data_IF_887550123595
#
_entry.id   IF_887550123595
#
_cell.length_a   1.000
_cell.length_b   1.000
_cell.length_c   1.000
_cell.angle_alpha   90.00
_cell.angle_beta   90.00
_cell.angle_gamma   90.00
#
_symmetry.space_group_name_H-M   'P 1'
#
loop_
_entity.id
_entity.type
_entity.pdbx_description
1 polymer ?
#
# COMPACT_ATOMS: atom_id res chain seq x y z
N UNK A 1 -3.96 15.41 -14.23
CA UNK A 1 -4.57 14.43 -12.94
C UNK A 1 -3.05 14.54 -12.42
N UNK A 2 -3.58 14.32 -10.72
CA UNK A 2 -2.67 14.17 -9.81
C UNK A 2 -2.51 12.82 -9.05
N UNK A 3 -1.42 12.31 -9.19
CA UNK A 3 -1.00 11.17 -8.32
C UNK A 3 -0.35 10.45 -7.04
N UNK A 4 -0.37 10.26 -6.18
CA UNK A 4 0.72 9.92 -5.10
C UNK A 4 0.72 8.57 -4.85
N UNK A 5 2.33 8.43 -4.97
CA UNK A 5 2.87 7.38 -5.08
C UNK A 5 3.70 7.41 -3.83
N UNK A 6 3.18 6.20 -2.56
CA UNK A 6 3.92 5.49 -1.04
C UNK A 6 5.33 4.48 -2.12
N UNK A 7 6.21 4.48 -1.16
CA UNK A 7 6.77 3.05 -1.47
C UNK A 7 7.30 3.32 -2.71
N UNK A 8 7.74 4.67 -3.27
CA UNK A 8 8.45 4.92 -4.51
C UNK A 8 9.64 4.04 -5.25
N UNK A 9 10.51 4.13 -3.81
CA UNK A 9 12.06 3.12 -4.03
C UNK A 9 11.70 1.37 -3.82
N UNK A 10 10.76 1.08 -3.91
CA UNK A 10 10.31 -0.54 -4.08
C UNK A 10 10.21 -0.79 -5.38
N UNK A 11 10.54 -1.86 -5.73
CA UNK A 11 10.46 -2.71 -7.21
C UNK A 11 9.08 -2.06 -8.05
N UNK A 12 8.06 -2.43 -7.07
CA UNK A 12 6.72 -1.67 -7.85
C UNK A 12 7.10 -0.41 -8.20
N UNK A 13 6.94 0.36 -6.91
CA UNK A 13 7.08 1.54 -6.99
C UNK A 13 7.81 2.35 -7.95
N UNK A 14 8.95 2.01 -8.18
CA UNK A 14 9.84 2.47 -9.32
C UNK A 14 9.67 2.42 -10.19
N UNK A 15 8.95 1.26 -11.05
CA UNK A 15 8.01 0.98 -12.02
C UNK A 15 6.98 1.72 -12.49
N UNK A 16 6.84 2.33 -11.06
CA UNK A 16 5.36 2.79 -11.98
C UNK A 16 6.03 4.49 -11.80
N UNK A 17 6.48 4.94 -10.83
CA UNK A 17 7.11 6.03 -10.95
C UNK A 17 7.93 6.81 -12.54
N UNK A 18 8.49 5.43 -13.09
CA UNK A 18 9.06 5.59 -14.52
C UNK A 18 7.73 5.27 -15.94
N UNK A 19 6.74 4.77 -15.10
CA UNK A 19 5.84 4.73 -16.47
C UNK A 19 4.96 6.40 -16.23
N UNK A 20 4.66 6.90 -15.07
CA UNK A 20 4.24 8.05 -14.76
C UNK A 20 5.11 8.77 -15.05
N UNK A 21 6.14 9.40 -15.05
CA UNK A 21 6.55 10.82 -15.27
C UNK A 21 6.54 10.77 -16.53
N UNK A 22 6.18 12.36 -16.44
CA UNK A 22 6.25 12.84 -17.75
C UNK A 22 4.58 13.25 -18.13
N UNK A 23 3.70 11.72 -17.72
CA UNK A 23 1.94 11.88 -18.12
C UNK A 23 1.42 12.60 -16.92
N UNK A 24 2.00 12.77 -15.80
CA UNK A 24 0.84 13.25 -14.54
C UNK A 24 1.40 14.12 -13.72
N UNK A 25 0.96 14.94 -12.73
CA UNK A 25 1.68 15.71 -11.60
C UNK A 25 1.77 14.66 -10.40
N UNK A 26 3.44 13.90 -10.94
CA UNK A 26 3.10 12.86 -9.62
C UNK A 26 4.20 13.33 -8.26
N UNK A 27 3.62 13.02 -7.48
CA UNK A 27 4.23 12.87 -5.99
C UNK A 27 4.75 12.00 -5.94
N UNK A 28 5.40 11.53 -5.94
CA UNK A 28 6.33 9.89 -5.29
C UNK A 28 7.51 9.71 -4.07
N UNK A 29 7.12 9.34 -3.13
CA UNK A 29 7.60 9.14 -1.67
C UNK A 29 7.90 8.18 -1.03
N UNK A 30 8.80 7.94 -0.87
CA UNK A 30 9.55 6.84 0.09
C UNK A 30 9.10 7.33 1.15
N UNK A 31 9.51 6.18 2.78
CA UNK A 31 9.52 6.25 4.13
C UNK A 31 9.62 7.15 4.73
N UNK A 32 10.96 7.75 4.32
CA UNK A 32 11.43 9.13 4.62
C UNK A 32 11.19 10.59 4.77
N UNK A 33 9.85 10.55 3.20
CA UNK A 33 9.36 11.23 3.47
C UNK A 33 7.95 11.63 3.92
N UNK A 34 7.35 10.21 3.15
CA UNK A 34 6.17 9.87 3.88
C UNK A 34 5.99 8.58 4.72
N UNK A 35 6.01 8.63 5.93
CA UNK A 35 5.95 7.02 6.87
C UNK A 35 4.49 7.08 7.00
N UNK A 36 3.45 6.09 6.23
CA UNK A 36 2.40 5.74 6.15
C UNK A 36 1.75 5.23 7.11
N UNK A 37 2.86 5.17 8.84
CA UNK A 37 1.91 4.58 9.65
C UNK A 37 1.57 5.93 10.55
N UNK A 38 2.34 7.17 10.30
CA UNK A 38 1.90 8.80 10.74
C UNK A 38 0.78 9.13 10.11
N UNK A 39 -0.52 8.82 10.71
CA UNK A 39 -1.79 9.18 10.00
C UNK A 39 -2.17 10.75 10.43
N UNK A 40 -1.34 11.72 10.76
CA UNK A 40 -1.50 13.54 10.30
C UNK A 40 -0.54 13.47 9.36
N UNK A 41 0.73 12.99 9.16
CA UNK A 41 1.16 13.29 8.02
C UNK A 41 0.76 12.74 7.25
N UNK A 42 0.04 11.83 6.51
CA UNK A 42 -0.24 11.27 5.49
C UNK A 42 -1.72 11.99 5.24
N UNK A 43 -2.32 12.76 6.30
CA UNK A 43 -3.70 13.49 5.72
C UNK A 43 -3.06 14.63 5.46
N UNK A 44 -2.05 15.57 6.19
CA UNK A 44 -1.67 16.74 5.44
C UNK A 44 -1.15 16.14 3.85
N UNK A 45 -0.22 15.38 3.70
CA UNK A 45 0.34 14.93 2.56
C UNK A 45 -1.00 15.31 1.31
N UNK A 46 -1.90 14.50 1.75
CA UNK A 46 -3.88 14.66 0.85
C UNK A 46 -3.90 15.92 0.86
N UNK A 47 -3.98 16.39 1.76
CA UNK A 47 -4.77 17.57 1.68
C UNK A 47 -3.77 19.10 1.19
N UNK A 48 -2.65 18.83 0.99
CA UNK A 48 -2.12 19.65 0.49
C UNK A 48 -1.63 19.49 -1.18
N UNK A 49 -1.34 18.23 -1.23
CA UNK A 49 -1.26 17.56 -2.48
C UNK A 49 -2.29 17.51 -3.62
N UNK A 50 -3.41 17.29 -2.84
CA UNK A 50 -4.98 16.97 -3.36
C UNK A 50 -4.62 16.15 -4.71
N UNK A 51 -4.43 14.84 -4.47
CA UNK A 51 -4.23 13.79 -5.31
C UNK A 51 -5.97 12.93 -6.14
N UNK A 52 -5.82 12.92 -7.40
CA UNK A 52 -6.64 12.22 -8.17
C UNK A 52 -6.69 10.41 -8.10
N UNK A 53 -5.65 10.22 -7.45
CA UNK A 53 -5.66 8.87 -7.76
C UNK A 53 -3.65 8.97 -6.24
N UNK A 54 -4.10 7.63 -5.35
CA UNK A 54 -3.28 7.32 -4.27
C UNK A 54 -3.05 5.82 -4.91
N UNK A 55 -1.17 5.44 -4.98
CA UNK A 55 -0.96 4.34 -5.25
C UNK A 55 0.18 3.94 -3.78
N UNK A 56 -1.17 2.66 -3.44
CA UNK A 56 0.43 2.26 -2.45
C UNK A 56 1.30 1.02 -2.98
N UNK A 57 2.47 1.41 -3.24
CA UNK A 57 3.02 0.67 -3.02
C UNK A 57 4.18 0.36 -1.97
N UNK A 58 3.68 1.23 -0.61
CA UNK A 58 4.72 0.72 0.86
C UNK A 58 4.04 -0.65 1.17
N UNK A 59 4.84 -1.09 1.51
CA UNK A 59 4.55 -2.69 2.77
C UNK A 59 5.51 -3.02 3.24
N UNK A 60 5.20 -3.81 4.44
CA UNK A 60 6.61 -5.02 4.86
C UNK A 60 6.59 -6.29 4.58
N UNK A 61 7.34 -6.93 3.04
CA UNK A 61 7.63 -7.78 2.75
C UNK A 61 8.63 -8.31 2.66
N UNK A 62 9.53 -8.34 3.87
CA UNK A 62 9.71 -9.44 4.54
C UNK A 62 9.26 -10.43 5.38
N UNK A 63 8.91 -11.41 4.67
CA UNK A 63 7.77 -12.72 4.92
C UNK A 63 8.48 -13.33 6.71
N UNK A 64 9.22 -13.61 6.19
CA UNK A 64 9.81 -14.40 7.76
C UNK A 64 10.31 -13.43 9.02
N UNK A 65 10.60 -11.86 8.34
CA UNK A 65 10.49 -10.87 9.81
C UNK A 65 8.98 -10.69 10.02
N UNK A 66 8.15 -10.74 9.57
CA UNK A 66 6.39 -9.92 9.49
C UNK A 66 6.35 -11.29 10.97
N UNK A 67 6.66 -12.16 10.98
CA UNK A 67 6.69 -13.66 12.26
C UNK A 67 7.19 -12.60 13.36
N UNK A 68 7.75 -11.90 13.20
CA UNK A 68 8.99 -11.67 14.64
C UNK A 68 8.79 -9.96 14.50
N UNK A 69 8.24 -9.33 13.61
CA UNK A 69 8.11 -7.85 13.96
C UNK A 69 6.29 -7.66 13.61
N UNK A 70 6.23 -8.34 14.44
CA UNK A 70 4.29 -8.12 14.14
C UNK A 70 3.91 -6.88 14.32
N UNK A 71 4.22 -5.97 14.93
CA UNK A 71 3.38 -4.77 15.51
C UNK A 71 3.83 -3.59 13.97
N UNK A 72 5.13 -4.34 13.98
CA UNK A 72 5.82 -3.35 12.60
C UNK A 72 4.74 -3.46 11.49
N UNK A 73 4.53 -4.81 11.21
CA UNK A 73 3.67 -5.47 10.24
C UNK A 73 2.27 -4.92 10.00
N UNK A 74 1.81 -5.04 11.18
CA UNK A 74 0.42 -4.63 11.48
C UNK A 74 0.53 -3.02 10.88
N UNK A 75 1.53 -2.25 11.36
CA UNK A 75 1.28 -0.58 11.21
C UNK A 75 1.54 -0.16 10.08
N UNK A 76 2.43 -1.14 9.10
CA UNK A 76 2.66 -0.57 7.83
C UNK A 76 1.29 -1.28 7.11
N UNK A 77 1.35 -2.28 7.38
CA UNK A 77 0.37 -3.09 5.95
C UNK A 77 -0.83 -3.50 6.46
N UNK A 78 -1.60 -3.30 7.38
CA UNK A 78 -3.19 -2.46 7.97
C UNK A 78 -3.34 -1.62 7.91
N UNK A 79 -2.76 -0.96 8.91
CA UNK A 79 -3.16 0.90 9.42
C UNK A 79 -2.67 1.80 8.54
N UNK A 80 -1.07 1.53 7.96
CA UNK A 80 -0.48 2.69 6.90
C UNK A 80 -2.03 2.40 5.67
N UNK A 81 -2.48 1.00 4.70
CA UNK A 81 -3.22 1.47 3.91
C UNK A 81 -5.10 1.58 4.31
N UNK A 82 -5.03 1.74 5.59
CA UNK A 82 -6.16 2.58 6.24
C UNK A 82 -5.95 3.81 6.58
N UNK A 83 -5.10 4.75 6.93
CA UNK A 83 -4.92 6.08 6.67
C UNK A 83 -4.78 6.28 5.18
N UNK A 84 -3.96 6.28 4.44
CA UNK A 84 -4.23 6.21 2.68
C UNK A 84 -5.80 5.95 2.18
N UNK A 85 -6.35 5.11 2.60
CA UNK A 85 -8.19 5.26 2.31
C UNK A 85 -8.79 5.89 2.70
N UNK A 86 -8.51 6.28 4.21
CA UNK A 86 -9.04 7.38 4.65
C UNK A 86 -8.78 9.33 4.15
N UNK A 87 -7.59 9.42 3.73
CA UNK A 87 -7.25 10.01 3.32
C UNK A 87 -7.63 10.43 1.78
N UNK A 88 -7.87 9.34 1.07
CA UNK A 88 -8.10 9.24 -0.53
C UNK A 88 -9.62 9.64 -0.19
N UNK A 89 -10.39 9.26 0.33
CA UNK A 89 -11.87 9.83 0.92
C UNK A 89 -12.55 10.95 1.03
N UNK A 90 -11.20 11.53 2.07
CA UNK A 90 -11.24 12.82 2.25
C UNK A 90 -10.96 13.96 1.49
N UNK A 91 -10.28 13.32 0.42
CA UNK A 91 -10.04 14.66 -0.73
C UNK A 91 -10.67 13.97 -2.09
N UNK A 92 -11.53 13.28 -1.87
CA UNK A 92 -12.05 12.69 -3.14
C UNK A 92 -11.32 12.08 -4.00
N UNK A 93 -10.43 10.68 -3.46
CA UNK A 93 -9.10 10.81 -4.68
C UNK A 93 -9.70 8.70 -4.70
N UNK A 94 -9.45 8.13 -5.33
CA UNK A 94 -9.49 6.72 -5.78
C UNK A 94 -8.01 6.20 -5.15
N UNK A 95 -8.02 5.10 -4.47
CA UNK A 95 -6.84 4.50 -4.27
C UNK A 95 -6.63 3.06 -4.39
N UNK A 96 -5.38 3.14 -5.14
CA UNK A 96 -5.05 2.23 -5.30
C UNK A 96 -4.20 1.15 -4.52
N UNK A 97 -4.85 0.42 -3.96
CA UNK A 97 -3.71 -0.97 -2.71
C UNK A 97 -3.66 -1.67 -3.57
N UNK A 98 -1.72 -2.55 -3.08
CA UNK A 98 -1.24 -3.69 -3.43
C UNK A 98 -1.30 -4.70 -2.93
N UNK A 99 -1.91 -5.67 -2.99
CA UNK A 99 -1.95 -6.99 -1.71
C UNK A 99 -0.83 -8.01 -2.07
N UNK A 100 -1.35 -8.97 -1.93
CA UNK A 100 -0.70 -10.68 -2.22
C UNK A 100 -1.62 -11.53 -2.26
N UNK A 101 -0.99 -12.48 -3.05
CA UNK A 101 -1.72 -14.00 -2.94
C UNK A 101 -1.85 -14.76 -1.50
N UNK A 102 -0.94 -14.27 -0.60
CA UNK A 102 -0.74 -15.18 0.65
C UNK A 102 -1.82 -15.07 1.38
N UNK A 103 -2.83 -14.02 1.31
CA UNK A 103 -4.49 -14.00 1.62
C UNK A 103 -5.05 -15.09 1.47
N UNK A 104 -4.38 -15.90 0.44
CA UNK A 104 -5.24 -17.34 0.30
C UNK A 104 -4.24 -18.34 1.00
N UNK A 105 -5.24 -19.66 2.02
CA UNK A 105 -4.75 -20.58 2.58
C UNK A 105 -3.27 -21.49 1.78
N UNK A 106 -3.44 -21.41 0.52
CA UNK A 106 -2.69 -22.16 -0.45
C UNK A 106 -2.97 -23.60 -0.79
N UNK A 107 -3.98 -23.89 -0.43
CA UNK A 107 -3.93 -25.49 -0.37
C UNK A 107 -5.49 -25.84 -1.44
N UNK A 108 -5.88 -25.00 -2.16
CA UNK A 108 -6.65 -25.28 -3.05
C UNK A 108 -5.81 -25.80 -3.90
N UNK A 109 -6.81 -26.94 -4.83
CA UNK A 109 -6.20 -27.70 -6.23
C UNK A 109 -6.70 -26.62 -7.42
N UNK A 110 -5.98 -26.31 -8.32
CA UNK A 110 -5.52 -25.20 -8.99
C UNK A 110 -5.24 -23.83 -8.39
N UNK A 111 -6.01 -23.00 -9.54
CA UNK A 111 -5.67 -21.30 -9.46
C UNK A 111 -6.43 -20.91 -8.32
N UNK A 112 -6.37 -20.15 -7.66
CA UNK A 112 -7.33 -18.72 -6.42
C UNK A 112 -8.05 -17.92 -7.70
N UNK A 113 -9.01 -17.67 -7.53
CA UNK A 113 -9.96 -16.43 -8.48
C UNK A 113 -10.01 -15.36 -7.40
N UNK A 114 -10.38 -13.92 -7.93
CA UNK A 114 -11.28 -12.99 -6.54
C UNK A 114 -11.95 -13.41 -5.89
N UNK A 115 -12.94 -14.07 -6.38
CA UNK A 115 -13.81 -14.83 -5.36
C UNK A 115 -13.89 -15.95 -4.49
N UNK A 116 -13.05 -16.38 -4.29
CA UNK A 116 -12.69 -17.63 -3.39
C UNK A 116 -12.14 -17.04 -2.27
N UNK A 117 -12.83 -17.53 -1.25
CA UNK A 117 -12.14 -17.33 0.28
C UNK A 117 -10.84 -17.15 0.64
N UNK A 118 -10.62 -16.08 1.28
CA UNK A 118 -9.49 -15.99 1.94
C UNK A 118 -9.10 -16.52 3.45
N UNK A 119 -7.98 -17.06 3.41
CA UNK A 119 -7.37 -17.99 4.79
C UNK A 119 -6.00 -17.77 5.21
N UNK A 120 -5.13 -16.13 5.15
CA UNK A 120 -4.37 -16.50 5.22
C UNK A 120 -3.49 -17.18 6.65
N UNK A 121 -2.37 -17.98 6.28
CA UNK A 121 -1.86 -18.77 7.37
C UNK A 121 -0.61 -18.13 8.41
N UNK A 122 -0.04 -17.26 7.53
CA UNK A 122 0.87 -16.38 8.43
C UNK A 122 0.57 -15.22 8.95
N UNK A 123 1.49 -14.15 9.80
CA UNK A 123 1.01 -12.81 9.95
C UNK A 123 1.14 -11.76 8.66
N UNK A 124 1.99 -11.88 7.53
CA UNK A 124 2.52 -11.33 6.28
C UNK A 124 0.77 -11.12 5.65
N UNK A 125 0.31 -12.69 5.42
CA UNK A 125 -0.85 -12.85 4.94
C UNK A 125 -2.34 -11.93 5.20
N UNK A 126 -2.25 -12.45 7.30
CA UNK A 126 -3.18 -11.43 7.60
C UNK A 126 -3.15 -9.99 7.39
N UNK A 127 -2.16 -9.44 7.36
CA UNK A 127 -1.84 -8.25 7.38
C UNK A 127 -1.71 -7.21 6.16
N UNK A 128 -2.04 -7.81 5.30
CA UNK A 128 -1.67 -7.46 3.69
C UNK A 128 -3.26 -7.58 2.91
#
# INVERSE_FOLDING_TARGET
MRVLVTGCNGQLGHCLVNQLNDKVELLAVDRAELDITDRDAVFETATEFKPNFIINAAAHTAVDKAEEEVDLSYAINRDGPLYLAEAAKMVDATILHISTDYVFPGNKKGEYVEDDETGPLGVYGKVS
#
